data_IF_737094976496
#
_entry.id   IF_737094976496
#
_cell.length_a   1.000
_cell.length_b   1.000
_cell.length_c   1.000
_cell.angle_alpha   90.00
_cell.angle_beta   90.00
_cell.angle_gamma   90.00
#
_symmetry.space_group_name_H-M   'P 1'
#
loop_
_entity.id
_entity.type
_entity.pdbx_description
1 polymer ?
#
# COMPACT_ATOMS: atom_id res chain seq x y z
N UNK A 1 32.07 31.79 17.52
CA UNK A 1 32.54 30.96 16.95
C UNK A 1 31.08 29.86 17.28
N UNK A 2 30.32 29.80 16.73
CA UNK A 2 28.98 28.92 17.29
C UNK A 2 29.28 27.40 16.12
N UNK A 3 29.53 26.35 17.01
CA UNK A 3 29.39 24.97 16.38
C UNK A 3 28.24 24.78 15.49
N UNK A 4 28.34 24.90 14.13
CA UNK A 4 27.26 24.05 13.26
C UNK A 4 27.54 22.59 13.83
N UNK A 5 26.11 22.13 14.41
CA UNK A 5 25.28 20.65 14.79
C UNK A 5 25.03 20.69 13.58
N UNK A 6 26.70 19.35 13.79
CA UNK A 6 26.52 18.09 13.17
C UNK A 6 25.25 17.25 12.87
N UNK A 7 24.57 17.32 12.09
CA UNK A 7 23.09 16.46 12.38
C UNK A 7 23.98 14.72 11.92
N UNK A 8 23.38 13.81 12.84
CA UNK A 8 24.12 12.05 12.73
C UNK A 8 23.30 11.87 11.55
N UNK A 9 24.32 10.42 10.98
CA UNK A 9 24.89 10.10 9.83
C UNK A 9 23.12 9.36 9.17
N UNK A 10 22.40 9.54 8.90
CA UNK A 10 21.20 9.21 8.23
C UNK A 10 21.66 8.52 6.66
N UNK A 11 22.79 8.72 6.35
CA UNK A 11 23.50 8.77 5.14
C UNK A 11 23.71 7.42 4.46
N UNK A 12 24.16 6.83 5.43
CA UNK A 12 24.91 5.12 5.21
C UNK A 12 24.69 3.98 5.73
N UNK A 13 23.88 4.03 6.66
CA UNK A 13 23.03 2.89 7.63
C UNK A 13 21.82 2.56 6.98
N UNK A 14 20.86 3.33 6.45
CA UNK A 14 20.12 3.06 5.86
C UNK A 14 19.44 1.60 4.92
N UNK A 15 20.35 1.40 4.22
CA UNK A 15 20.79 -0.11 3.24
C UNK A 15 20.69 -1.52 4.29
N UNK A 16 20.86 -1.11 5.34
CA UNK A 16 21.31 -2.06 6.47
C UNK A 16 20.45 -2.03 7.29
N UNK A 17 19.41 -0.87 7.47
CA UNK A 17 18.16 -0.63 8.77
C UNK A 17 16.84 -1.68 9.02
N UNK A 18 16.38 -2.45 10.09
CA UNK A 18 15.30 -2.65 10.38
C UNK A 18 14.52 -1.40 10.46
N UNK A 19 13.06 -1.96 10.74
CA UNK A 19 11.88 -1.43 10.61
C UNK A 19 12.22 -0.17 12.08
N UNK A 20 12.27 -1.12 13.10
CA UNK A 20 12.53 0.06 14.38
C UNK A 20 13.08 0.88 14.12
N UNK A 21 15.00 0.40 13.37
CA UNK A 21 15.70 1.77 13.38
C UNK A 21 15.21 2.55 12.50
N UNK A 22 14.45 2.74 11.30
CA UNK A 22 13.74 3.44 10.58
C UNK A 22 12.29 4.65 11.36
N UNK A 23 11.76 3.66 12.12
CA UNK A 23 10.67 4.61 13.44
C UNK A 23 11.27 5.48 13.82
N UNK A 24 12.72 5.28 14.60
CA UNK A 24 13.26 5.74 15.06
C UNK A 24 13.84 7.29 14.91
N UNK A 25 14.07 7.23 13.52
CA UNK A 25 14.87 8.15 12.35
C UNK A 25 13.95 9.26 12.36
N UNK A 26 12.54 8.75 11.71
CA UNK A 26 11.58 9.06 11.48
C UNK A 26 11.05 10.27 12.83
N UNK A 27 10.80 9.37 13.87
CA UNK A 27 10.66 10.25 15.19
C UNK A 27 11.24 11.23 15.59
N UNK A 28 13.03 11.23 15.00
CA UNK A 28 13.75 12.12 15.32
C UNK A 28 13.86 12.98 14.29
N UNK A 29 13.36 13.03 13.43
CA UNK A 29 12.82 14.26 12.59
C UNK A 29 11.89 14.74 12.48
N UNK A 30 10.90 13.92 12.77
CA UNK A 30 9.33 14.76 13.74
C UNK A 30 9.33 15.57 15.01
N UNK A 31 10.70 15.63 16.05
CA UNK A 31 10.86 16.32 16.99
C UNK A 31 11.74 17.73 16.37
N UNK A 32 12.40 17.49 15.29
CA UNK A 32 12.69 18.54 14.40
C UNK A 32 12.05 19.64 14.00
N UNK A 33 10.51 18.88 14.01
CA UNK A 33 9.71 19.87 12.89
C UNK A 33 8.85 20.84 14.31
N UNK A 34 8.95 19.84 15.71
CA UNK A 34 8.18 20.53 16.87
C UNK A 34 9.09 21.41 17.03
N UNK A 35 10.40 21.84 16.80
CA UNK A 35 11.27 22.84 17.31
C UNK A 35 11.10 23.97 16.69
N UNK A 36 10.11 25.18 17.86
CA UNK A 36 9.77 26.51 17.26
C UNK A 36 11.05 27.58 16.66
N UNK A 37 12.11 27.32 16.99
CA UNK A 37 13.30 27.76 15.92
C UNK A 37 13.68 27.03 14.45
N UNK A 38 12.84 25.64 14.62
CA UNK A 38 13.32 25.11 12.93
C UNK A 38 12.35 25.67 11.60
N UNK A 39 12.53 26.18 11.36
CA UNK A 39 11.81 27.07 9.68
C UNK A 39 11.77 25.79 9.29
N UNK A 40 10.26 25.01 8.98
CA UNK A 40 10.38 23.98 7.89
C UNK A 40 9.80 24.65 6.61
N UNK A 41 9.84 25.65 6.31
CA UNK A 41 9.58 26.15 5.22
C UNK A 41 10.69 26.39 4.22
N UNK A 42 11.65 26.98 5.03
CA UNK A 42 13.15 27.51 4.64
C UNK A 42 13.61 26.46 3.52
N UNK A 43 14.15 26.78 2.65
CA UNK A 43 14.56 25.59 1.25
C UNK A 43 15.68 24.84 1.51
N UNK A 44 16.47 24.88 2.73
CA UNK A 44 17.14 23.88 3.07
C UNK A 44 16.34 22.65 3.74
N UNK A 45 15.48 23.43 4.69
CA UNK A 45 14.59 22.24 5.66
C UNK A 45 13.92 21.35 4.11
N UNK A 46 13.23 22.33 3.51
CA UNK A 46 12.33 21.69 2.49
C UNK A 46 13.17 20.46 1.76
N UNK A 47 14.91 20.68 1.35
CA UNK A 47 15.24 20.12 0.44
C UNK A 47 15.69 18.58 1.38
N UNK A 48 15.92 18.92 2.89
CA UNK A 48 16.20 17.56 3.90
C UNK A 48 14.69 16.94 4.15
N UNK A 49 13.65 17.40 3.97
CA UNK A 49 12.81 16.95 4.12
C UNK A 49 12.38 15.89 2.83
N UNK A 50 12.28 16.45 1.74
CA UNK A 50 12.28 16.06 0.28
C UNK A 50 13.83 14.52 -0.13
N UNK A 51 14.82 14.51 0.84
CA UNK A 51 15.44 13.77 0.82
C UNK A 51 14.98 12.75 1.42
N UNK A 52 15.11 12.64 2.61
CA UNK A 52 14.28 11.77 3.38
C UNK A 52 12.90 10.96 2.80
N UNK A 53 12.47 11.63 2.55
CA UNK A 53 11.06 11.29 2.42
C UNK A 53 11.48 10.07 0.75
N UNK A 54 12.33 10.72 -0.23
CA UNK A 54 12.62 9.71 -1.20
C UNK A 54 13.28 8.68 -0.90
N UNK A 55 13.95 8.54 0.37
CA UNK A 55 14.83 7.06 0.87
C UNK A 55 13.68 6.39 1.20
N UNK A 56 12.91 6.82 2.16
CA UNK A 56 11.61 6.69 2.90
C UNK A 56 11.00 5.57 1.53
N UNK A 57 10.45 6.30 0.58
CA UNK A 57 9.82 5.24 -0.51
C UNK A 57 10.13 4.73 -0.94
N UNK A 58 11.80 4.68 -1.11
CA UNK A 58 12.16 3.24 -1.62
C UNK A 58 12.73 2.39 -0.88
N UNK A 59 12.92 2.62 0.15
CA UNK A 59 12.79 1.39 1.79
C UNK A 59 11.75 0.46 1.92
N UNK A 60 10.59 1.50 2.08
CA UNK A 60 9.45 1.07 2.28
C UNK A 60 8.40 -0.80 1.63
N UNK A 61 8.51 -0.26 0.19
CA UNK A 61 8.14 -1.30 0.11
C UNK A 61 9.04 -2.42 0.26
N UNK A 62 10.17 -2.69 0.53
CA UNK A 62 11.11 -3.47 -0.06
C UNK A 62 11.38 -4.09 1.77
N UNK A 63 11.19 -3.39 2.28
CA UNK A 63 10.65 -4.17 4.10
C UNK A 63 9.42 -4.54 4.16
N UNK A 64 8.19 -4.44 3.62
CA UNK A 64 7.31 -5.31 3.68
C UNK A 64 7.61 -6.34 2.87
N UNK A 65 8.22 -6.69 1.84
CA UNK A 65 7.94 -8.15 1.11
C UNK A 65 8.28 -9.22 1.89
N UNK A 66 9.70 -9.03 3.02
CA UNK A 66 10.31 -10.14 3.74
C UNK A 66 8.92 -10.59 4.38
N UNK A 67 7.73 -9.55 5.29
CA UNK A 67 7.10 -9.99 6.76
C UNK A 67 6.33 -11.16 6.28
N UNK A 68 6.11 -11.55 5.17
CA UNK A 68 5.29 -12.78 4.88
C UNK A 68 6.33 -14.35 5.04
N UNK A 69 7.59 -14.10 4.89
CA UNK A 69 8.34 -14.82 4.98
C UNK A 69 9.04 -15.00 6.26
N UNK A 70 8.37 -14.36 7.43
CA UNK A 70 9.30 -13.96 8.86
C UNK A 70 8.29 -15.28 9.70
N UNK A 71 9.12 -15.39 10.94
CA UNK A 71 8.22 -16.27 11.77
C UNK A 71 7.17 -15.35 12.38
N UNK A 72 6.02 -15.73 12.67
CA UNK A 72 5.00 -15.36 12.86
C UNK A 72 5.34 -13.74 14.05
N UNK A 73 5.89 -14.27 15.19
CA UNK A 73 6.02 -13.39 16.58
C UNK A 73 7.00 -12.42 16.12
N UNK A 74 8.10 -12.43 14.90
CA UNK A 74 9.26 -11.33 14.49
C UNK A 74 7.88 -10.50 13.57
N UNK A 75 6.83 -11.25 12.58
CA UNK A 75 6.26 -10.23 11.68
C UNK A 75 5.33 -9.25 11.94
N UNK A 76 4.87 -9.83 13.50
CA UNK A 76 3.77 -8.88 14.21
C UNK A 76 4.90 -7.70 14.62
N UNK A 77 5.74 -7.97 15.21
CA UNK A 77 6.77 -6.96 16.07
C UNK A 77 6.65 -6.39 15.35
N UNK A 78 7.43 -6.48 13.73
CA UNK A 78 7.78 -5.44 12.49
C UNK A 78 6.63 -4.90 11.94
N UNK A 79 5.75 -5.49 11.80
CA UNK A 79 4.62 -4.96 11.11
C UNK A 79 3.56 -4.01 12.30
N UNK A 80 3.58 -4.06 13.45
CA UNK A 80 3.48 -2.94 14.68
C UNK A 80 4.01 -1.77 13.97
N UNK A 81 5.74 -1.87 14.51
CA UNK A 81 6.45 -0.91 14.32
C UNK A 81 6.36 0.09 13.02
N UNK A 82 5.70 -0.67 11.42
CA UNK A 82 5.17 -0.68 10.13
C UNK A 82 4.41 0.15 10.22
N UNK A 83 3.65 -0.30 10.91
CA UNK A 83 2.15 0.27 10.86
C UNK A 83 1.74 1.60 11.34
N UNK A 84 3.02 1.96 12.48
CA UNK A 84 2.88 3.21 13.31
C UNK A 84 4.08 4.01 12.60
N UNK A 85 4.72 3.79 11.70
CA UNK A 85 5.55 4.76 10.80
C UNK A 85 4.93 5.07 9.25
N UNK A 86 3.85 4.19 8.97
CA UNK A 86 3.24 4.95 8.03
C UNK A 86 1.88 5.48 8.66
N UNK A 87 1.45 5.36 9.55
CA UNK A 87 0.48 6.13 10.40
C UNK A 87 1.03 7.74 10.39
N UNK A 88 2.11 7.49 10.93
CA UNK A 88 3.10 8.93 11.07
C UNK A 88 3.24 9.67 10.07
N UNK A 89 3.53 8.94 9.00
CA UNK A 89 3.26 9.31 7.32
C UNK A 89 2.23 9.75 6.25
N UNK A 90 1.04 9.09 7.29
CA UNK A 90 -0.43 9.62 6.37
C UNK A 90 -0.85 10.44 6.79
N UNK A 91 -0.59 10.37 8.27
CA UNK A 91 -1.11 11.51 9.11
C UNK A 91 -0.43 13.13 8.78
N UNK A 92 0.59 13.40 8.21
CA UNK A 92 1.33 14.32 8.06
C UNK A 92 2.05 14.77 9.58
N UNK A 93 2.28 13.90 10.22
CA UNK A 93 2.30 14.73 11.84
C UNK A 93 4.04 14.39 11.91
N UNK A 94 4.61 13.08 11.23
CA UNK A 94 6.04 13.15 11.21
C UNK A 94 6.66 14.24 10.66
N UNK A 95 6.34 15.06 9.33
CA UNK A 95 6.93 15.95 8.34
C UNK A 95 5.54 17.09 7.58
N UNK A 96 6.17 18.19 7.86
CA UNK A 96 4.77 18.87 6.90
C UNK A 96 4.69 18.69 5.12
N UNK A 97 5.44 17.94 5.02
CA UNK A 97 5.78 17.09 3.57
C UNK A 97 5.63 16.04 3.28
N UNK A 98 5.10 15.07 3.93
CA UNK A 98 5.19 13.78 4.36
C UNK A 98 4.09 13.33 3.02
N UNK A 99 3.13 13.98 2.58
CA UNK A 99 2.27 13.71 1.23
C UNK A 99 3.08 13.77 0.33
N UNK A 100 4.05 14.33 -0.05
CA UNK A 100 4.32 14.03 -1.58
C UNK A 100 5.72 12.89 -0.93
N UNK A 101 5.55 11.98 -0.16
CA UNK A 101 5.66 10.50 -0.46
C UNK A 101 4.95 9.90 -1.18
N UNK A 102 3.91 9.61 -0.80
CA UNK A 102 2.45 8.80 -1.80
C UNK A 102 2.16 10.12 -2.92
N UNK A 103 2.11 10.99 -2.70
CA UNK A 103 2.09 12.04 -4.20
C UNK A 103 2.96 11.49 -4.96
N UNK A 104 3.25 10.86 -5.54
CA UNK A 104 4.49 10.69 -6.67
C UNK A 104 4.57 11.90 -7.16
N UNK A 105 5.17 13.12 -7.69
CA UNK A 105 4.79 13.82 -8.40
C UNK A 105 4.70 13.93 -9.63
N UNK A 106 3.93 13.83 -10.71
CA UNK A 106 4.66 13.86 -11.84
C UNK A 106 5.41 14.64 -12.54
N UNK A 107 6.26 15.24 -12.10
CA UNK A 107 7.50 15.72 -12.38
C UNK A 107 8.24 15.22 -13.99
N UNK A 108 7.51 13.82 -14.50
CA UNK A 108 7.87 14.00 -15.94
C UNK A 108 6.99 14.10 -16.91
N UNK A 109 5.48 14.49 -16.51
CA UNK A 109 4.55 14.60 -16.94
C UNK A 109 4.61 16.26 -18.15
N UNK A 110 5.90 16.95 -17.92
CA UNK A 110 6.30 17.71 -19.06
C UNK A 110 6.65 17.11 -20.24
N UNK A 111 6.56 15.97 -20.42
CA UNK A 111 6.86 14.77 -21.68
C UNK A 111 5.14 14.14 -21.91
N UNK A 112 4.12 14.50 -21.11
CA UNK A 112 3.32 13.45 -21.11
C UNK A 112 2.22 14.94 -21.83
N UNK A 113 2.33 16.08 -21.66
CA UNK A 113 1.51 16.75 -22.87
C UNK A 113 1.71 17.33 -24.39
N UNK A 114 2.48 15.98 -24.48
CA UNK A 114 2.81 15.68 -26.08
C UNK A 114 1.80 14.28 -26.73
N UNK A 115 1.52 13.56 -25.22
CA UNK A 115 1.25 12.01 -25.72
C UNK A 115 -0.37 12.32 -25.80
N UNK A 116 -1.45 12.07 -27.24
CA UNK A 116 -2.64 12.15 -26.38
C UNK A 116 -3.41 10.60 -26.33
N UNK A 117 -2.68 9.71 -26.03
CA UNK A 117 -2.73 8.72 -25.32
C UNK A 117 -2.81 8.60 -23.48
N UNK A 118 -2.31 9.88 -23.24
CA UNK A 118 -1.71 9.64 -21.32
C UNK A 118 -3.35 9.86 -20.85
N UNK A 119 -3.62 9.08 -19.71
CA UNK A 119 -4.83 9.02 -19.39
C UNK A 119 -5.41 9.93 -18.53
N UNK A 120 -4.43 10.97 -18.19
CA UNK A 120 -4.67 12.46 -17.28
C UNK A 120 -4.96 11.81 -15.99
N UNK A 121 -4.92 10.68 -15.42
CA UNK A 121 -5.56 10.31 -14.47
C UNK A 121 -4.28 9.69 -13.19
N UNK A 122 -4.52 10.41 -11.83
CA UNK A 122 -2.75 10.42 -10.97
C UNK A 122 -2.61 8.95 -11.16
N UNK A 123 -1.11 8.31 -10.58
CA UNK A 123 -0.38 7.56 -10.42
C UNK A 123 0.03 7.66 -8.61
N UNK A 124 0.14 6.20 -8.22
CA UNK A 124 0.62 6.03 -7.03
C UNK A 124 1.03 4.89 -6.84
N UNK A 125 2.36 4.40 -7.52
CA UNK A 125 2.67 3.09 -7.30
C UNK A 125 3.91 2.95 -5.88
N UNK A 126 3.80 3.51 -5.38
CA UNK A 126 4.46 3.42 -3.89
C UNK A 126 3.25 3.26 -2.91
N UNK A 127 2.06 3.84 -3.28
CA UNK A 127 1.00 3.90 -2.00
C UNK A 127 0.49 2.44 -2.47
N UNK A 128 0.21 2.10 -4.10
CA UNK A 128 -0.35 0.62 -4.55
C UNK A 128 -0.13 -0.16 -4.23
N UNK A 129 1.61 -0.84 -3.92
CA UNK A 129 2.58 -1.23 -3.74
C UNK A 129 2.31 -1.39 -1.95
N UNK A 130 2.11 -0.70 -1.06
CA UNK A 130 1.96 -0.75 0.07
C UNK A 130 0.61 -1.09 0.45
N UNK A 131 -0.11 -0.42 -0.31
CA UNK A 131 -1.41 -0.87 0.04
C UNK A 131 -2.04 -2.46 -0.43
N UNK A 132 -1.57 -2.61 -1.11
CA UNK A 132 -1.34 -4.55 -1.53
C UNK A 132 -1.20 -5.43 -0.76
N UNK A 133 0.31 -4.95 -0.01
CA UNK A 133 0.82 -6.00 0.93
C UNK A 133 0.28 -5.56 2.29
N UNK A 134 -0.58 -4.40 2.55
CA UNK A 134 -1.07 -4.52 4.15
C UNK A 134 -2.79 -4.98 4.05
N UNK A 135 -3.17 -5.00 3.06
CA UNK A 135 -4.45 -5.66 2.23
C UNK A 135 -4.40 -7.59 2.77
N UNK A 136 -2.76 -7.58 2.19
CA UNK A 136 -2.59 -9.43 1.96
C UNK A 136 -2.21 -9.60 3.82
N UNK A 137 -1.18 -8.62 4.12
CA UNK A 137 -1.39 -8.67 5.58
C UNK A 137 -2.71 -8.85 6.97
N UNK A 138 -3.52 -7.80 6.09
CA UNK A 138 -4.80 -7.79 7.12
C UNK A 138 -5.50 -9.36 7.24
N UNK A 139 -5.71 -9.99 5.75
CA UNK A 139 -6.63 -11.25 5.53
C UNK A 139 -5.47 -12.30 6.23
N UNK A 140 -3.82 -12.29 6.66
CA UNK A 140 -3.72 -13.05 7.07
C UNK A 140 -3.42 -13.82 8.50
N UNK A 141 -4.41 -14.80 8.47
CA UNK A 141 -5.07 -15.38 9.95
C UNK A 141 -3.80 -14.73 11.15
N UNK A 142 -2.07 -15.70 10.50
CA UNK A 142 -1.58 -15.95 11.52
C UNK A 142 -0.84 -14.14 11.95
N UNK A 143 -1.26 -13.44 11.44
CA UNK A 143 -0.95 -11.95 11.61
C UNK A 143 -1.93 -11.27 12.23
N UNK A 144 -3.11 -11.90 12.95
CA UNK A 144 -4.32 -11.36 14.40
C UNK A 144 -3.65 -10.65 15.22
N UNK A 145 -2.72 -11.04 15.61
CA UNK A 145 -2.05 -9.78 16.70
C UNK A 145 -2.22 -8.34 16.42
N UNK A 146 -1.88 -8.27 14.75
CA UNK A 146 -1.35 -6.82 13.98
C UNK A 146 -2.70 -6.65 13.51
N UNK A 147 -3.72 -6.95 13.54
CA UNK A 147 -4.91 -6.88 12.41
C UNK A 147 -5.34 -5.62 12.76
N UNK A 148 -5.84 -5.13 13.85
CA UNK A 148 -6.35 -3.56 14.30
C UNK A 148 -5.54 -2.44 13.76
N UNK A 149 -3.61 -2.81 14.03
CA UNK A 149 -3.05 -1.71 13.45
C UNK A 149 -2.85 -1.56 11.96
N UNK A 150 -2.80 -2.84 11.02
CA UNK A 150 -3.14 -3.05 9.64
C UNK A 150 -4.02 -2.70 9.15
N UNK A 151 -5.32 -2.65 9.97
CA UNK A 151 -6.78 -2.28 9.35
C UNK A 151 -6.85 -0.60 9.79
N UNK A 152 -5.80 0.05 10.39
CA UNK A 152 -6.23 1.33 10.94
C UNK A 152 -5.21 2.45 9.73
N UNK A 153 -4.20 1.16 9.15
CA UNK A 153 -3.32 2.19 8.00
C UNK A 153 -3.94 1.95 6.58
N UNK A 154 -4.33 0.98 6.36
CA UNK A 154 -5.04 0.12 5.12
C UNK A 154 -5.97 1.02 4.99
N UNK A 155 -7.24 1.77 6.13
CA UNK A 155 -8.23 2.61 6.42
C UNK A 155 -7.66 3.83 5.76
N UNK A 156 -6.68 4.49 6.49
CA UNK A 156 -5.74 5.94 5.97
C UNK A 156 -5.59 5.65 4.44
N UNK A 157 -5.15 4.95 4.11
CA UNK A 157 -4.28 4.72 2.59
C UNK A 157 -5.85 4.44 1.94
N UNK A 158 -6.69 3.66 2.01
CA UNK A 158 -8.00 4.29 0.93
C UNK A 158 -8.56 5.58 1.15
N UNK A 159 -8.88 6.49 2.58
CA UNK A 159 -9.40 7.79 2.60
C UNK A 159 -8.01 8.26 1.99
N UNK A 160 -7.07 8.08 1.69
CA UNK A 160 -5.93 8.92 0.84
C UNK A 160 -6.91 8.86 -0.67
N UNK A 161 -6.86 7.22 -1.44
CA UNK A 161 -7.60 7.78 -2.21
C UNK A 161 -8.72 8.27 -2.51
N UNK A 162 -9.46 7.86 -1.80
CA UNK A 162 -10.65 8.39 -1.90
C UNK A 162 -10.61 10.59 -1.65
N UNK A 163 -9.89 10.93 -1.49
CA UNK A 163 -9.62 12.22 -1.11
C UNK A 163 -8.81 12.72 -2.45
N UNK A 164 -7.85 12.03 -3.30
CA UNK A 164 -6.85 11.93 -4.53
C UNK A 164 -7.51 11.72 -5.73
N UNK A 165 -7.92 10.64 -5.60
CA UNK A 165 -8.31 10.08 -6.55
C UNK A 165 -9.49 8.93 -6.35
N UNK A 166 -10.46 9.36 -6.80
CA UNK A 166 -12.26 8.93 -6.53
C UNK A 166 -12.19 7.93 -7.14
N UNK A 167 -11.77 7.69 -8.53
CA UNK A 167 -11.96 6.50 -9.37
C UNK A 167 -11.00 5.21 -9.05
N UNK A 168 -9.67 5.67 -8.30
CA UNK A 168 -8.56 4.95 -7.63
C UNK A 168 -9.78 3.98 -6.46
N UNK A 169 -10.31 5.10 -5.48
CA UNK A 169 -11.33 4.82 -4.56
C UNK A 169 -12.51 3.69 -4.70
N UNK A 170 -13.14 3.68 -6.00
CA UNK A 170 -14.20 3.18 -6.55
C UNK A 170 -13.56 1.68 -6.76
N UNK A 171 -12.99 1.95 -7.50
CA UNK A 171 -12.13 0.45 -8.15
C UNK A 171 -11.45 -0.03 -6.98
N UNK A 172 -11.02 0.19 -5.87
CA UNK A 172 -10.74 -0.82 -4.21
C UNK A 172 -11.41 -0.79 -3.70
N UNK A 173 -12.87 -0.22 -3.76
CA UNK A 173 -14.28 -0.74 -3.57
C UNK A 173 -14.59 -1.65 -3.71
N UNK A 174 -14.87 -1.88 -5.19
CA UNK A 174 -15.26 -2.74 -6.37
C UNK A 174 -14.54 -4.24 -6.10
N UNK A 175 -13.50 -4.00 -6.17
CA UNK A 175 -12.33 -5.09 -5.75
C UNK A 175 -12.64 -5.77 -4.54
N UNK A 176 -13.12 -4.97 -3.51
CA UNK A 176 -13.34 -5.62 -2.06
C UNK A 176 -14.66 -5.66 -1.90
N UNK A 177 -15.79 -5.76 -2.84
CA UNK A 177 -16.99 -6.62 -3.00
C UNK A 177 -16.87 -7.77 -3.50
N UNK A 178 -15.63 -7.66 -4.90
CA UNK A 178 -15.83 -8.73 -5.46
C UNK A 178 -14.85 -9.84 -5.06
N UNK A 179 -13.71 -9.69 -4.07
CA UNK A 179 -12.97 -10.66 -3.17
C UNK A 179 -14.27 -11.19 -1.85
N UNK A 180 -15.47 -10.06 -1.61
CA UNK A 180 -16.50 -10.59 -0.42
C UNK A 180 -17.22 -11.53 -1.59
N UNK A 181 -17.36 -12.24 -2.41
CA UNK A 181 -18.26 -13.04 -3.34
C UNK A 181 -17.48 -14.00 -4.01
N UNK A 182 -16.18 -13.76 -4.08
CA UNK A 182 -14.80 -15.07 -4.09
C UNK A 182 -15.32 -15.48 -2.34
N UNK A 183 -14.82 -15.11 -1.21
CA UNK A 183 -14.62 -15.90 0.54
C UNK A 183 -16.39 -16.45 0.13
N UNK A 184 -17.65 -15.71 -0.20
CA UNK A 184 -18.62 -16.88 -0.18
C UNK A 184 -18.51 -17.80 -1.00
N UNK A 185 -18.57 -17.86 -2.46
CA UNK A 185 -18.34 -19.00 -2.84
C UNK A 185 -17.35 -20.22 -2.74
N UNK A 186 -16.17 -19.74 -2.55
CA UNK A 186 -15.67 -20.80 -1.55
C UNK A 186 -16.02 -21.37 -0.18
N UNK A 187 -16.50 -20.11 0.42
CA UNK A 187 -16.91 -20.93 1.82
C UNK A 187 -18.14 -22.07 1.64
N UNK A 188 -19.18 -21.42 0.64
CA UNK A 188 -19.85 -22.27 0.15
C UNK A 188 -19.79 -23.79 -0.56
N UNK A 189 -18.71 -23.52 -0.91
CA UNK A 189 -17.78 -25.04 -2.05
C UNK A 189 -16.91 -26.07 -1.15
N UNK A 190 -16.99 -25.03 1.01
CA UNK A 190 -16.65 -26.13 1.57
C UNK A 190 -17.21 -26.18 2.80
N UNK A 191 -18.21 -25.69 2.79
CA UNK A 191 -19.40 -25.77 3.67
C UNK A 191 -19.50 -26.92 4.66
N UNK A 192 -19.40 -28.52 3.91
CA UNK A 192 -19.25 -29.95 4.78
C UNK A 192 -18.17 -29.89 5.38
N UNK A 193 -17.03 -29.30 5.26
CA UNK A 193 -15.40 -29.67 5.51
C UNK A 193 -15.80 -29.02 7.46
N UNK A 194 -14.53 -30.07 8.18
CA UNK A 194 -14.20 -29.33 9.35
C UNK A 194 -13.59 -28.22 8.89
N UNK A 195 -13.34 -27.16 9.98
CA UNK A 195 -12.69 -26.04 10.11
C UNK A 195 -11.24 -25.85 10.04
N UNK A 196 -10.69 -27.22 10.69
CA UNK A 196 -8.94 -27.78 10.78
C UNK A 196 -8.70 -28.95 9.05
N UNK A 197 -9.89 -28.77 8.27
CA UNK A 197 -9.22 -29.62 7.35
C UNK A 197 -8.85 -28.97 5.98
N UNK A 198 -7.37 -29.28 6.09
CA UNK A 198 -6.48 -28.88 5.14
C UNK A 198 -6.63 -29.08 3.68
N UNK A 199 -7.26 -27.64 2.62
CA UNK A 199 -7.38 -27.90 1.17
C UNK A 199 -5.98 -28.55 0.44
N UNK A 200 -6.35 -29.78 -0.03
CA UNK A 200 -5.04 -30.27 -1.13
C UNK A 200 -4.31 -29.32 -1.89
N UNK A 201 -3.19 -28.46 -1.61
CA UNK A 201 -2.94 -27.39 -2.49
C UNK A 201 -3.05 -26.07 -2.13
N UNK A 202 -3.96 -25.94 -1.25
CA UNK A 202 -4.53 -24.56 -0.70
C UNK A 202 -5.34 -23.95 -1.74
N UNK A 203 -5.55 -22.50 -1.74
CA UNK A 203 -6.46 -22.13 -2.47
C UNK A 203 -5.74 -20.15 -2.35
N UNK A 204 -5.04 -19.60 -3.69
CA UNK A 204 -4.51 -18.64 -4.02
C UNK A 204 -5.46 -17.58 -4.59
N UNK A 205 -6.01 -16.49 -3.72
CA UNK A 205 -7.04 -15.83 -4.29
C UNK A 205 -5.98 -14.63 -4.75
N UNK A 206 -6.75 -14.37 -5.83
CA UNK A 206 -5.60 -12.69 -6.69
C UNK A 206 -7.04 -11.99 -6.78
N UNK A 207 -6.48 -10.67 -6.10
CA UNK A 207 -7.48 -9.31 -5.96
C UNK A 207 -6.98 -8.34 -5.90
N UNK A 208 -7.70 -7.16 -6.17
CA UNK A 208 -7.34 -5.90 -6.48
C UNK A 208 -7.32 -5.34 -7.93
N UNK A 209 -7.37 -5.94 -9.11
CA UNK A 209 -6.77 -5.96 -10.13
C UNK A 209 -7.25 -4.92 -11.20
N UNK A 210 -8.18 -4.51 -10.92
CA UNK A 210 -8.81 -3.33 -11.65
C UNK A 210 -8.40 -1.82 -11.12
N UNK A 211 -8.48 -1.98 -9.51
CA UNK A 211 -7.52 -1.22 -8.53
C UNK A 211 -6.15 -0.80 -9.21
N UNK A 212 -4.50 -1.80 -8.70
CA UNK A 212 -3.72 -2.51 -9.50
C UNK A 212 -3.77 -1.48 -11.10
N UNK A 213 -4.12 -1.92 -11.82
CA UNK A 213 -4.87 -1.48 -12.97
C UNK A 213 -4.71 -0.05 -12.91
N UNK A 214 -5.36 0.79 -12.35
CA UNK A 214 -5.79 2.03 -11.97
C UNK A 214 -4.66 2.86 -11.44
N UNK A 215 -3.46 1.97 -10.66
CA UNK A 215 -3.06 2.95 -9.25
C UNK A 215 -1.47 2.97 -10.35
N UNK A 216 -1.26 1.70 -11.06
CA UNK A 216 0.41 1.61 -11.78
C UNK A 216 0.58 1.91 -13.35
N UNK A 217 -0.13 3.63 -13.15
CA UNK A 217 -0.26 3.80 -14.79
C UNK A 217 0.74 4.54 -15.44
N UNK A 218 1.97 5.03 -14.33
CA UNK A 218 3.05 5.32 -15.05
C UNK A 218 4.44 5.01 -14.32
N UNK A 219 4.78 3.89 -13.92
CA UNK A 219 5.24 2.72 -13.17
C UNK A 219 6.12 2.03 -14.42
N UNK A 220 7.61 3.03 -14.51
CA UNK A 220 9.30 2.08 -15.27
C UNK A 220 9.26 1.20 -14.12
N UNK A 221 8.79 0.53 -14.62
CA UNK A 221 9.12 -1.43 -14.32
C UNK A 221 8.71 -2.37 -15.46
N UNK A 222 8.85 -3.51 -14.72
CA UNK A 222 8.27 -4.73 -15.65
C UNK A 222 6.97 -4.82 -15.84
N UNK A 223 6.10 -3.76 -15.54
CA UNK A 223 4.92 -3.22 -15.55
C UNK A 223 4.41 -2.44 -16.82
N UNK A 224 5.54 -1.96 -17.45
CA UNK A 224 5.54 -1.36 -18.58
C UNK A 224 4.36 -0.05 -18.58
N UNK A 225 5.04 0.76 -19.90
CA UNK A 225 3.82 2.43 -19.81
C UNK A 225 3.28 2.19 -20.90
N UNK A 226 2.55 3.13 -20.59
CA UNK A 226 1.02 3.61 -20.55
C UNK A 226 -0.13 3.37 -21.48
N UNK A 227 -0.62 4.34 -20.93
CA UNK A 227 -1.88 3.77 -21.40
C UNK A 227 -3.55 2.93 -20.87
N UNK A 228 -3.06 2.32 -19.90
CA UNK A 228 -3.59 1.07 -19.11
C UNK A 228 -4.87 1.55 -18.25
N UNK A 229 -4.97 2.43 -17.92
CA UNK A 229 -6.11 3.37 -17.33
C UNK A 229 -7.48 3.00 -18.26
N UNK A 230 -7.11 3.25 -19.45
CA UNK A 230 -8.56 2.00 -20.34
C UNK A 230 -9.03 0.93 -19.69
N UNK A 231 -7.75 -0.15 -19.52
CA UNK A 231 -8.24 -1.30 -18.93
C UNK A 231 -8.67 -1.32 -17.77
N UNK A 232 -8.81 -0.53 -16.90
CA UNK A 232 -9.40 -0.47 -15.59
C UNK A 232 -11.04 -0.20 -15.81
N UNK A 233 -11.38 0.25 -17.14
CA UNK A 233 -13.22 0.19 -17.47
C UNK A 233 -13.42 1.82 -16.76
N UNK A 234 -12.40 2.55 -16.68
CA UNK A 234 -13.00 4.00 -16.63
C UNK A 234 -12.74 4.84 -17.73
N UNK A 235 -12.32 4.24 -18.83
CA UNK A 235 -12.82 4.82 -19.95
C UNK A 235 -12.84 3.27 -20.78
N UNK A 236 -13.91 3.39 -21.61
CA UNK A 236 -14.24 2.27 -22.66
C UNK A 236 -13.33 1.53 -23.27
N UNK A 237 -13.05 0.09 -22.79
CA UNK A 237 -12.21 -0.47 -23.52
C UNK A 237 -12.41 -1.52 -24.98
N UNK A 238 -11.11 -0.75 -25.83
CA UNK A 238 -11.62 -1.29 -26.76
C UNK A 238 -11.36 -2.64 -27.52
N UNK A 239 -10.41 -2.94 -27.01
CA UNK A 239 -9.79 -4.53 -27.22
C UNK A 239 -9.62 -5.24 -25.49
N UNK A 240 -10.43 -6.07 -25.17
CA UNK A 240 -10.90 -7.15 -24.20
C UNK A 240 -9.44 -8.01 -24.12
N UNK A 241 -8.39 -8.19 -25.28
CA UNK A 241 -7.20 -9.60 -25.24
C UNK A 241 -6.60 -8.52 -24.38
N UNK A 242 -5.67 -7.34 -24.08
CA UNK A 242 -5.34 -6.37 -23.29
C UNK A 242 -5.68 -6.45 -21.93
N UNK A 243 -6.86 -6.72 -22.08
CA UNK A 243 -7.43 -6.27 -20.52
C UNK A 243 -6.55 -7.91 -19.94
N UNK A 244 -7.08 -8.88 -20.54
CA UNK A 244 -6.93 -10.26 -19.85
C UNK A 244 -5.17 -10.19 -19.97
N UNK A 245 -4.12 -10.72 -20.37
CA UNK A 245 -2.56 -9.76 -20.48
C UNK A 245 -2.63 -9.10 -19.12
N UNK A 246 -2.96 -8.29 -19.29
CA UNK A 246 -2.54 -7.01 -18.07
C UNK A 246 -2.68 -7.98 -16.63
N UNK A 247 -4.26 -8.41 -16.52
CA UNK A 247 -4.27 -9.18 -15.13
C UNK A 247 -3.25 -10.35 -14.89
N UNK A 248 -3.46 -11.22 -16.43
CA UNK A 248 -2.44 -12.22 -15.92
C UNK A 248 -0.99 -11.75 -15.13
N UNK A 249 -1.15 -10.45 -15.69
CA UNK A 249 0.88 -10.33 -15.62
C UNK A 249 0.55 -9.11 -14.11
N UNK A 250 -0.28 -9.06 -13.61
CA UNK A 250 -0.43 -8.49 -12.44
C UNK A 250 -0.83 -9.33 -11.25
N UNK A 251 -1.52 -11.06 -11.55
CA UNK A 251 -1.38 -12.18 -10.86
C UNK A 251 -0.32 -12.64 -10.42
N UNK A 252 0.88 -12.51 -11.11
CA UNK A 252 2.06 -12.91 -11.15
C UNK A 252 3.23 -12.13 -10.07
N UNK A 253 2.36 -11.05 -9.79
CA UNK A 253 3.00 -9.49 -8.98
C UNK A 253 3.14 -8.98 -8.13
N UNK A 254 1.37 -9.18 -7.83
CA UNK A 254 0.70 -8.71 -6.49
C UNK A 254 0.87 -9.60 -5.20
N UNK A 255 0.74 -9.46 -4.49
CA UNK A 255 0.75 -10.50 -2.85
C UNK A 255 -0.89 -11.05 -2.86
N UNK A 256 -0.63 -12.30 -2.98
CA UNK A 256 -1.93 -13.42 -3.22
C UNK A 256 -2.36 -13.09 -1.79
N UNK A 257 -3.95 -14.02 -1.49
CA UNK A 257 -4.01 -14.14 -0.12
C UNK A 257 -4.29 -15.72 -0.42
N UNK A 258 -2.98 -16.39 0.68
CA UNK A 258 -3.60 -17.52 1.09
C UNK A 258 -4.07 -18.55 1.75
N UNK A 259 -4.94 -19.51 1.10
CA UNK A 259 -6.26 -20.11 2.61
C UNK A 259 -5.96 -21.68 2.35
N UNK A 260 -6.28 -22.06 3.40
CA UNK A 260 -5.42 -23.66 3.05
C UNK A 260 -6.91 -24.37 3.98
N UNK A 261 -7.94 -23.79 4.52
CA UNK A 261 -8.43 -24.41 5.02
C UNK A 261 -10.22 -23.92 5.14
N UNK A 262 -10.91 -24.07 5.40
CA UNK A 262 -12.22 -23.91 5.78
C UNK A 262 -12.63 -23.08 6.93
N UNK A 263 -11.64 -22.73 8.00
CA UNK A 263 -11.53 -21.87 9.11
C UNK A 263 -10.88 -20.53 8.63
N UNK A 264 -9.55 -20.76 7.94
CA UNK A 264 -8.97 -19.97 7.25
C UNK A 264 -10.30 -19.01 6.45
N UNK A 265 -11.16 -19.42 5.53
CA UNK A 265 -12.00 -19.27 4.31
C UNK A 265 -13.29 -18.08 5.21
N UNK A 266 -13.29 -18.52 6.59
CA UNK A 266 -14.53 -17.73 7.38
C UNK A 266 -13.99 -16.70 7.81
N UNK A 267 -12.15 -16.62 8.17
CA UNK A 267 -12.31 -15.52 9.13
C UNK A 267 -11.24 -14.81 8.15
N UNK A 268 -11.01 -14.98 6.35
CA UNK A 268 -10.52 -14.05 5.60
C UNK A 268 -12.29 -13.42 5.80
N UNK A 269 -13.49 -14.05 5.32
CA UNK A 269 -14.90 -13.32 4.58
C UNK A 269 -15.22 -12.10 5.82
N UNK A 270 -15.01 -12.71 7.42
CA UNK A 270 -14.98 -11.80 8.23
C UNK A 270 -14.06 -10.22 8.89
N UNK A 271 -12.92 -10.49 7.88
CA UNK A 271 -11.81 -9.51 8.07
C UNK A 271 -12.33 -8.76 6.92
N UNK A 272 -12.57 -8.83 5.28
CA UNK A 272 -13.08 -8.29 4.53
C UNK A 272 -14.31 -7.58 4.80
N UNK A 273 -15.19 -8.41 5.12
CA UNK A 273 -16.26 -7.98 5.70
C UNK A 273 -16.60 -6.74 6.70
N UNK A 274 -15.74 -6.55 7.79
CA UNK A 274 -15.28 -5.03 8.13
C UNK A 274 -14.17 -4.30 8.10
N UNK A 275 -13.84 -4.60 6.64
CA UNK A 275 -12.79 -3.90 5.82
C UNK A 275 -14.06 -3.13 5.26
N UNK A 276 -14.90 -3.68 4.25
CA UNK A 276 -16.05 -3.27 3.79
C UNK A 276 -17.18 -2.04 4.57
N UNK A 277 -17.63 -2.26 5.86
CA UNK A 277 -17.87 -1.59 6.67
C UNK A 277 -17.42 -0.65 7.44
N UNK A 278 -16.62 -0.43 7.38
CA UNK A 278 -15.38 0.43 7.88
C UNK A 278 -14.90 1.28 6.42
N UNK A 279 -15.23 0.92 5.11
CA UNK A 279 -14.73 1.85 4.46
C UNK A 279 -16.38 2.39 3.90
N UNK A 280 -17.34 1.93 4.01
CA UNK A 280 -18.73 2.35 3.54
C UNK A 280 -19.03 3.52 4.89
N UNK A 281 -18.59 2.75 6.29
CA UNK A 281 -18.76 4.06 7.37
C UNK A 281 -17.74 5.39 6.97
N UNK A 282 -16.71 5.32 6.46
CA UNK A 282 -15.83 6.67 6.71
C UNK A 282 -15.53 7.55 5.37
N UNK A 283 -16.46 6.00 4.38
CA UNK A 283 -16.56 7.14 3.08
C UNK A 283 -17.57 8.08 2.84
N UNK A 284 -18.81 8.84 3.91
CA UNK A 284 -19.56 9.63 3.89
C UNK A 284 -19.00 10.78 4.46
#
# INVERSE_FOLDING_TARGET
MTTLGMAPPLVEDAEKSDVGSLLRHVRAHQRQHDDRAYDSGSPAAIRRCKTILTKLRKLLPKLMRPVATLATEKAVLVLQDLCQLLALLLGGSACPHSMTLFMESNTGASRAADDPSASGFPTYPTLATMLFYMVSFYTNERLRQAQREIRGVTLQMILFLQRNDVYGFIHFFRDTVLLLEDCFLLEESLKNREATDLLPGGANIMCYLDTAIHVYQDADGPLGAKSTATLCGCMPITDSSHLYERREQLKQMLPSIQVGSYGMVVTLRQSVVVLADRIARYAN
#
